data_IF_869329505698
#
_entry.id   IF_869329505698
#
_cell.length_a   1.000
_cell.length_b   1.000
_cell.length_c   1.000
_cell.angle_alpha   90.00
_cell.angle_beta   90.00
_cell.angle_gamma   90.00
#
_symmetry.space_group_name_H-M   'P 1'
#
loop_
_entity.id
_entity.type
_entity.pdbx_description
1 polymer ?
#
# COMPACT_ATOMS: atom_id res chain seq x y z
N UNK A 1 -2.48 -29.52 -23.89
CA UNK A 1 -2.27 -28.17 -24.35
C UNK A 1 -0.59 -28.17 -23.44
N UNK A 2 0.38 -28.19 -24.26
CA UNK A 2 1.81 -27.98 -24.07
C UNK A 2 2.12 -26.13 -23.93
N UNK A 3 2.44 -26.01 -22.11
CA UNK A 3 2.42 -24.58 -21.79
C UNK A 3 1.42 -24.70 -20.49
N UNK A 4 1.99 -24.99 -19.08
CA UNK A 4 1.45 -25.27 -17.71
C UNK A 4 1.44 -23.97 -16.93
N UNK A 5 0.10 -23.13 -17.77
CA UNK A 5 -0.52 -21.81 -17.28
C UNK A 5 -1.53 -22.30 -16.52
N UNK A 6 -0.84 -22.32 -14.89
CA UNK A 6 -2.43 -22.53 -13.80
C UNK A 6 -3.06 -21.08 -13.60
N UNK A 7 -3.83 -20.71 -14.85
CA UNK A 7 -4.40 -19.24 -14.19
C UNK A 7 -5.48 -19.85 -13.39
N UNK A 8 -5.62 -19.15 -12.13
CA UNK A 8 -6.84 -19.19 -11.17
C UNK A 8 -8.18 -17.58 -11.46
N UNK A 9 -9.17 -17.99 -11.49
CA UNK A 9 -10.08 -16.40 -11.29
C UNK A 9 -10.16 -16.38 -10.14
N UNK A 10 -9.81 -14.97 -9.82
CA UNK A 10 -9.40 -14.32 -8.94
C UNK A 10 -10.69 -13.12 -8.87
N UNK A 11 -11.65 -13.04 -7.85
CA UNK A 11 -12.34 -12.02 -7.50
C UNK A 11 -11.18 -10.59 -6.82
N UNK A 12 -11.70 -9.60 -7.73
CA UNK A 12 -10.40 -8.14 -7.37
C UNK A 12 -11.61 -7.00 -7.07
N UNK A 13 -11.45 -6.40 -5.70
CA UNK A 13 -12.05 -4.60 -6.23
C UNK A 13 -11.29 -4.36 -6.69
N UNK A 14 -11.88 -3.78 -8.15
CA UNK A 14 -11.03 -2.77 -9.01
C UNK A 14 -11.44 -1.26 -9.10
N UNK A 15 -10.79 -0.51 -8.46
CA UNK A 15 -11.02 1.18 -8.45
C UNK A 15 -11.36 1.63 -9.92
N UNK A 16 -12.66 1.82 -9.68
CA UNK A 16 -12.89 2.92 -11.30
C UNK A 16 -13.04 3.83 -11.76
N UNK A 17 -13.48 4.99 -10.79
CA UNK A 17 -13.15 5.83 -10.41
C UNK A 17 -13.12 6.35 -8.99
N UNK A 18 -12.30 7.94 -8.71
CA UNK A 18 -11.94 8.51 -7.57
C UNK A 18 -12.55 10.16 -7.53
N UNK A 19 -13.45 10.55 -6.97
CA UNK A 19 -14.28 11.92 -7.41
C UNK A 19 -13.85 12.25 -5.70
N UNK A 20 -13.47 13.95 -5.74
CA UNK A 20 -13.57 14.62 -4.48
C UNK A 20 -15.27 15.38 -4.76
N UNK A 21 -15.73 15.39 -4.07
CA UNK A 21 -16.88 16.04 -3.97
C UNK A 21 -17.25 16.88 -2.44
N UNK A 22 -18.12 17.96 -2.15
CA UNK A 22 -18.41 18.96 -1.07
C UNK A 22 -19.94 18.96 -1.41
N UNK A 23 -20.63 19.09 0.03
CA UNK A 23 -21.82 19.57 0.08
C UNK A 23 -22.21 20.54 1.15
N UNK A 24 -22.61 21.69 0.50
CA UNK A 24 -22.72 22.82 1.50
C UNK A 24 -24.35 22.90 1.71
N UNK A 25 -24.97 22.86 3.04
CA UNK A 25 -26.03 23.29 3.11
C UNK A 25 -26.05 24.33 4.55
N UNK A 26 -27.37 25.44 3.89
CA UNK A 26 -27.48 26.21 4.68
C UNK A 26 -28.78 25.92 5.85
N UNK A 27 -28.93 26.57 6.96
CA UNK A 27 -29.60 26.02 8.49
C UNK A 27 -29.63 27.19 9.03
N UNK A 28 -31.00 27.74 9.28
CA UNK A 28 -31.55 29.01 10.59
C UNK A 28 -32.32 27.95 11.53
N UNK A 29 -31.71 28.14 12.32
CA UNK A 29 -32.45 27.80 13.84
C UNK A 29 -32.88 29.01 14.70
N UNK A 30 -33.94 28.53 15.34
CA UNK A 30 -34.41 29.36 16.22
C UNK A 30 -34.19 28.84 17.97
N UNK A 31 -33.22 29.03 18.67
CA UNK A 31 -32.98 28.59 19.94
C UNK A 31 -34.40 28.87 20.81
N UNK A 32 -35.14 27.96 21.63
CA UNK A 32 -36.12 28.46 22.38
C UNK A 32 -36.23 29.33 23.45
N UNK A 33 -34.85 29.83 23.73
CA UNK A 33 -34.53 30.90 24.84
C UNK A 33 -33.49 32.21 23.91
N UNK A 34 -33.46 33.21 24.32
CA UNK A 34 -32.20 34.18 23.86
C UNK A 34 -30.95 33.83 24.02
N UNK A 35 -30.28 33.46 22.88
CA UNK A 35 -28.83 32.95 23.49
C UNK A 35 -28.03 34.39 23.15
N UNK A 36 -27.47 34.21 24.41
CA UNK A 36 -26.16 35.99 24.36
C UNK A 36 -25.43 35.75 23.20
N UNK A 37 -24.35 34.01 23.40
CA UNK A 37 -23.52 34.15 22.75
C UNK A 37 -23.45 32.00 22.14
N UNK A 38 -23.30 32.28 21.01
CA UNK A 38 -23.18 30.41 20.87
C UNK A 38 -21.64 30.82 21.06
N UNK A 39 -21.30 28.99 21.85
CA UNK A 39 -19.62 28.80 22.03
C UNK A 39 -19.31 27.72 21.30
N UNK A 40 -19.39 26.24 21.01
CA UNK A 40 -19.13 25.67 19.75
C UNK A 40 -20.73 24.69 19.12
N UNK A 41 -20.40 24.20 18.06
CA UNK A 41 -21.03 23.26 17.60
C UNK A 41 -20.57 21.97 17.39
N UNK A 42 -21.22 20.59 18.08
CA UNK A 42 -20.88 19.79 17.58
C UNK A 42 -21.37 19.07 16.53
N UNK A 43 -20.76 18.51 15.43
CA UNK A 43 -21.42 17.96 14.11
C UNK A 43 -20.95 16.99 13.48
N UNK A 44 -22.23 15.38 13.32
CA UNK A 44 -21.34 14.61 13.15
C UNK A 44 -22.63 14.23 11.35
N UNK A 45 -22.18 13.87 10.58
CA UNK A 45 -22.70 13.07 9.42
C UNK A 45 -23.23 11.34 10.27
N UNK A 46 -24.08 11.12 9.86
CA UNK A 46 -24.99 9.83 10.01
C UNK A 46 -25.53 9.53 9.03
N UNK A 47 -25.70 8.38 8.27
CA UNK A 47 -26.19 7.54 7.01
C UNK A 47 -26.20 8.08 5.78
N UNK A 48 -24.89 8.22 5.81
CA UNK A 48 -23.66 9.00 4.87
C UNK A 48 -23.55 7.99 3.61
N UNK A 49 -24.81 7.69 2.43
CA UNK A 49 -25.23 6.85 1.75
C UNK A 49 -25.03 7.30 0.32
N UNK A 50 -25.01 6.16 -1.15
CA UNK A 50 -24.68 6.57 -2.55
C UNK A 50 -25.16 5.90 -3.25
N UNK A 51 -25.89 6.65 -3.98
CA UNK A 51 -26.95 5.76 -4.92
C UNK A 51 -26.68 6.26 -6.65
N UNK A 52 -25.85 4.90 -7.44
CA UNK A 52 -25.41 5.41 -8.47
C UNK A 52 -26.75 5.21 -9.78
N UNK A 53 -26.73 6.72 -10.54
CA UNK A 53 -27.85 6.34 -11.33
C UNK A 53 -27.05 5.58 -12.84
N UNK A 54 -27.44 4.51 -13.06
CA UNK A 54 -27.11 4.02 -14.54
C UNK A 54 -27.41 4.17 -15.26
N UNK A 55 -27.19 4.54 -16.78
CA UNK A 55 -27.71 4.74 -17.43
C UNK A 55 -27.04 3.75 -19.18
N UNK A 56 -28.52 3.44 -19.80
CA UNK A 56 -27.67 2.18 -20.98
C UNK A 56 -27.56 3.19 -22.24
N UNK A 57 -26.56 3.06 -23.23
CA UNK A 57 -26.46 3.30 -24.55
C UNK A 57 -27.78 3.58 -24.99
N UNK A 58 -27.80 4.79 -25.87
CA UNK A 58 -29.38 4.91 -26.49
C UNK A 58 -29.01 3.71 -27.57
N UNK A 59 -29.91 2.85 -27.95
CA UNK A 59 -30.07 1.74 -29.08
C UNK A 59 -30.15 0.24 -28.62
N UNK A 60 -29.73 0.10 -27.10
CA UNK A 60 -30.08 -1.76 -26.47
C UNK A 60 -31.47 -1.58 -26.15
N UNK A 61 -32.52 -1.91 -26.41
CA UNK A 61 -33.80 -2.08 -25.83
C UNK A 61 -34.13 -3.71 -26.14
N UNK A 62 -34.19 -4.59 -25.37
CA UNK A 62 -34.78 -5.65 -25.07
C UNK A 62 -36.25 -4.87 -24.90
N UNK A 63 -36.56 -6.22 -25.66
CA UNK A 63 -38.64 -6.34 -25.91
C UNK A 63 -39.03 -6.89 -24.88
N UNK A 64 -38.08 -7.51 -23.86
CA UNK A 64 -38.33 -8.90 -22.85
C UNK A 64 -37.67 -8.45 -21.23
N UNK A 65 -38.81 -8.12 -20.62
CA UNK A 65 -38.44 -8.16 -19.17
C UNK A 65 -37.39 -8.85 -18.47
N UNK A 66 -36.43 -10.49 -19.33
CA UNK A 66 -36.20 -11.05 -18.64
C UNK A 66 -35.07 -11.28 -19.36
N UNK A 67 -33.69 -11.68 -19.66
CA UNK A 67 -32.75 -11.61 -20.48
C UNK A 67 -32.35 -13.21 -20.35
N UNK A 68 -32.75 -14.05 -21.54
CA UNK A 68 -31.99 -15.55 -21.75
C UNK A 68 -31.14 -15.36 -22.07
N UNK A 69 -30.21 -16.80 -21.36
CA UNK A 69 -29.07 -17.16 -21.92
C UNK A 69 -29.31 -17.17 -23.49
N UNK A 70 -28.06 -16.42 -24.11
CA UNK A 70 -27.96 -16.50 -25.45
C UNK A 70 -28.37 -14.84 -25.95
N UNK A 71 -29.23 -14.07 -25.23
CA UNK A 71 -29.32 -12.58 -26.14
C UNK A 71 -28.43 -12.24 -25.70
N UNK A 72 -28.08 -11.12 -26.60
CA UNK A 72 -27.05 -10.07 -26.74
C UNK A 72 -26.90 -9.04 -25.24
N UNK A 73 -26.35 -9.31 -24.15
CA UNK A 73 -26.06 -8.67 -23.08
C UNK A 73 -25.85 -7.29 -23.63
N UNK A 74 -26.70 -6.17 -23.62
CA UNK A 74 -26.17 -4.41 -23.79
C UNK A 74 -24.99 -4.38 -23.08
N UNK A 75 -24.39 -3.51 -23.57
CA UNK A 75 -23.29 -3.28 -23.55
C UNK A 75 -22.73 -2.33 -22.35
N UNK A 76 -21.60 -2.27 -21.89
CA UNK A 76 -21.30 -1.70 -20.39
C UNK A 76 -22.25 -0.24 -20.08
N UNK A 77 -22.47 -0.53 -18.68
CA UNK A 77 -23.67 0.52 -18.08
C UNK A 77 -22.93 2.10 -17.48
N UNK A 78 -23.22 2.87 -17.94
CA UNK A 78 -22.70 4.14 -17.49
C UNK A 78 -23.66 4.88 -16.32
N UNK A 79 -22.36 4.98 -15.69
CA UNK A 79 -23.12 6.25 -14.13
C UNK A 79 -22.67 7.31 -14.36
N UNK A 80 -23.94 8.02 -14.88
CA UNK A 80 -24.34 9.39 -14.83
C UNK A 80 -23.73 10.23 -13.75
N UNK A 81 -24.45 9.79 -12.73
CA UNK A 81 -24.72 10.72 -11.41
C UNK A 81 -24.46 9.84 -10.42
N UNK A 82 -24.56 10.29 -9.32
CA UNK A 82 -24.57 10.00 -7.82
C UNK A 82 -24.90 10.87 -7.15
N UNK A 83 -26.14 10.14 -6.19
CA UNK A 83 -27.09 10.96 -5.29
C UNK A 83 -26.35 10.69 -4.01
N UNK A 84 -26.07 11.39 -3.43
CA UNK A 84 -25.52 11.40 -1.82
C UNK A 84 -26.37 12.00 -0.85
N UNK A 85 -27.07 11.34 0.07
CA UNK A 85 -27.49 11.96 1.01
C UNK A 85 -27.12 11.26 2.26
N UNK A 86 -27.76 11.91 3.72
CA UNK A 86 -27.29 11.70 4.85
C UNK A 86 -28.39 12.79 5.76
N UNK A 87 -27.72 12.37 7.08
CA UNK A 87 -28.24 13.33 8.14
C UNK A 87 -27.22 13.86 8.60
N UNK A 88 -27.41 15.24 8.74
CA UNK A 88 -26.47 16.17 10.14
C UNK A 88 -27.18 15.72 11.24
N UNK A 89 -26.39 15.38 12.18
CA UNK A 89 -26.83 15.54 13.81
C UNK A 89 -26.24 16.46 14.40
N UNK A 90 -26.82 17.49 14.86
CA UNK A 90 -25.80 18.62 15.91
C UNK A 90 -26.30 18.70 16.71
N UNK A 91 -25.30 19.46 17.87
CA UNK A 91 -25.94 19.83 19.60
C UNK A 91 -24.97 21.31 19.18
N UNK A 92 -25.81 21.78 19.39
CA UNK A 92 -25.25 23.53 19.69
C UNK A 92 -24.86 24.03 21.19
N UNK A 93 -24.31 24.07 21.79
CA UNK A 93 -24.17 25.08 23.03
C UNK A 93 -23.33 26.63 23.14
N UNK A 94 -24.77 26.88 24.09
CA UNK A 94 -25.01 28.41 24.21
C UNK A 94 -25.21 28.78 25.19
N UNK A 95 -25.16 30.28 26.00
CA UNK A 95 -25.12 31.07 27.07
C UNK A 95 -25.97 31.83 26.64
N UNK A 96 -27.03 31.04 27.75
CA UNK A 96 -28.60 32.21 27.29
C UNK A 96 -28.68 33.46 28.06
N UNK A 97 -29.45 34.46 28.28
CA UNK A 97 -29.57 35.67 28.88
C UNK A 97 -29.20 35.77 30.27
N UNK A 98 -29.29 34.71 30.71
CA UNK A 98 -29.28 34.53 32.55
C UNK A 98 -28.19 34.54 32.58
N UNK A 99 -26.64 34.22 31.62
CA UNK A 99 -25.52 33.50 31.70
C UNK A 99 -25.70 31.80 32.10
N UNK A 100 -26.79 31.36 32.00
CA UNK A 100 -26.72 29.92 32.25
C UNK A 100 -26.04 28.83 30.90
N UNK A 101 -25.31 28.14 31.10
CA UNK A 101 -24.56 27.22 30.03
C UNK A 101 -25.88 26.44 29.26
N UNK A 102 -26.75 26.26 28.23
CA UNK A 102 -26.98 25.04 27.55
C UNK A 102 -26.99 24.74 26.25
N UNK A 103 -27.60 23.24 26.10
CA UNK A 103 -27.48 22.72 24.96
C UNK A 103 -28.63 22.36 24.34
N UNK A 104 -29.01 22.40 23.09
CA UNK A 104 -29.82 22.05 21.94
C UNK A 104 -29.53 20.56 20.93
N UNK A 105 -30.26 19.72 20.61
CA UNK A 105 -30.12 19.14 19.63
C UNK A 105 -30.87 19.57 18.28
N UNK A 106 -30.24 19.25 17.09
CA UNK A 106 -30.85 19.49 15.66
C UNK A 106 -30.10 17.82 14.48
N UNK A 107 -31.65 17.72 14.04
CA UNK A 107 -31.47 16.69 13.00
C UNK A 107 -31.80 16.85 11.80
N UNK A 108 -31.45 17.28 10.53
CA UNK A 108 -31.65 17.64 9.27
C UNK A 108 -31.12 16.82 7.95
N UNK A 109 -31.69 16.26 7.30
CA UNK A 109 -31.29 15.62 6.19
C UNK A 109 -30.66 16.45 5.21
N UNK A 110 -30.02 15.88 4.38
CA UNK A 110 -29.33 16.47 3.35
C UNK A 110 -29.36 15.44 2.11
N UNK A 111 -29.35 16.13 0.82
CA UNK A 111 -28.87 15.35 -0.61
C UNK A 111 -28.55 15.84 -1.32
N UNK A 112 -27.56 15.50 -2.01
CA UNK A 112 -26.89 16.26 -3.63
C UNK A 112 -26.11 14.91 -4.46
N UNK A 113 -27.13 15.49 -5.61
CA UNK A 113 -26.81 14.70 -6.93
C UNK A 113 -25.35 15.54 -7.44
N UNK A 114 -24.25 14.48 -7.65
CA UNK A 114 -23.16 14.42 -8.56
C UNK A 114 -23.49 13.73 -10.04
N UNK A 115 -23.26 14.86 -10.63
CA UNK A 115 -22.71 14.04 -12.07
C UNK A 115 -21.01 13.94 -12.19
N UNK A 116 -21.12 12.98 -13.36
CA UNK A 116 -19.79 12.42 -13.47
C UNK A 116 -19.88 12.87 -14.96
N UNK A 117 -18.45 12.94 -15.54
CA UNK A 117 -18.20 13.92 -16.40
C UNK A 117 -16.43 13.26 -16.81
N UNK A 118 -16.57 12.79 -17.56
CA UNK A 118 -17.09 11.60 -18.69
C UNK A 118 -17.85 10.82 -17.61
N UNK A 119 -19.24 10.33 -18.30
CA UNK A 119 -19.93 9.04 -17.83
C UNK A 119 -18.86 8.25 -17.46
N UNK A 120 -18.91 7.35 -16.35
CA UNK A 120 -18.19 6.23 -15.61
C UNK A 120 -18.69 4.88 -16.31
N UNK A 121 -17.76 4.02 -17.11
CA UNK A 121 -17.97 2.90 -17.61
C UNK A 121 -17.97 1.71 -16.62
N UNK A 122 -18.92 0.93 -16.76
CA UNK A 122 -18.85 -0.32 -15.45
C UNK A 122 -19.87 -1.42 -16.48
N UNK A 123 -18.97 -2.61 -15.97
CA UNK A 123 -18.88 -3.27 -17.01
C UNK A 123 -19.96 -4.22 -16.29
N UNK A 124 -20.17 -4.29 -15.00
CA UNK A 124 -21.25 -5.05 -14.19
C UNK A 124 -22.04 -4.17 -13.59
N UNK A 125 -23.02 -3.86 -13.06
CA UNK A 125 -23.72 -2.68 -12.35
C UNK A 125 -23.90 -3.28 -10.70
N UNK A 126 -24.08 -4.69 -11.10
CA UNK A 126 -24.80 -5.34 -9.86
C UNK A 126 -22.95 -5.97 -8.99
N UNK A 127 -22.13 -5.58 -9.26
CA UNK A 127 -20.97 -5.58 -8.87
C UNK A 127 -20.31 -4.74 -8.18
N UNK A 128 -20.91 -3.28 -8.50
CA UNK A 128 -20.74 -1.65 -8.29
C UNK A 128 -20.71 -1.78 -6.81
N UNK A 129 -19.85 -0.72 -5.68
CA UNK A 129 -19.74 -0.41 -4.83
C UNK A 129 -19.04 0.86 -4.56
N UNK A 130 -19.56 1.49 -3.69
CA UNK A 130 -19.18 3.37 -3.64
C UNK A 130 -18.74 2.98 -2.37
N UNK A 131 -17.26 3.91 -2.04
CA UNK A 131 -16.91 4.08 -0.95
C UNK A 131 -16.97 5.63 -0.06
N UNK A 132 -17.15 5.85 0.93
CA UNK A 132 -16.77 7.78 1.40
C UNK A 132 -15.56 7.16 2.08
N UNK A 133 -14.25 8.10 1.58
CA UNK A 133 -13.18 8.40 1.79
C UNK A 133 -12.87 9.61 2.26
N UNK A 134 -11.87 9.64 3.49
CA UNK A 134 -11.50 11.35 3.59
C UNK A 134 -12.86 12.21 4.33
N UNK A 135 -14.04 11.84 5.10
CA UNK A 135 -15.17 12.77 5.19
C UNK A 135 -15.22 13.63 5.79
N UNK A 136 -14.77 14.97 5.47
CA UNK A 136 -14.65 16.15 6.57
C UNK A 136 -16.12 16.94 6.77
N UNK A 137 -16.16 17.65 8.43
CA UNK A 137 -17.76 17.77 8.09
C UNK A 137 -16.89 19.47 9.09
N UNK A 138 -17.46 20.76 8.67
CA UNK A 138 -16.97 21.96 8.99
C UNK A 138 -18.20 22.48 8.98
N UNK A 139 -18.74 23.55 10.39
CA UNK A 139 -19.49 24.57 10.19
C UNK A 139 -19.15 25.62 9.96
N UNK A 140 -19.30 26.73 9.86
CA UNK A 140 -19.55 28.35 10.42
C UNK A 140 -20.59 28.88 10.54
N UNK A 141 -21.02 29.47 11.42
CA UNK A 141 -22.43 30.12 12.18
C UNK A 141 -22.07 31.99 12.50
N UNK A 142 -23.20 32.35 12.49
CA UNK A 142 -23.12 33.66 12.94
C UNK A 142 -24.98 33.54 13.82
N UNK A 143 -24.85 34.42 14.88
CA UNK A 143 -25.96 34.98 15.80
C UNK A 143 -26.40 36.28 15.23
N UNK A 144 -26.69 36.55 14.01
CA UNK A 144 -27.12 37.91 13.78
C UNK A 144 -28.48 38.53 14.66
N UNK A 145 -29.10 37.82 15.37
CA UNK A 145 -29.80 38.32 16.46
C UNK A 145 -30.40 36.82 17.57
N UNK A 146 -30.44 37.34 19.12
CA UNK A 146 -30.76 36.28 19.71
C UNK A 146 -30.99 35.38 20.20
N UNK A 147 -32.14 35.32 18.74
CA UNK A 147 -33.15 34.28 18.48
C UNK A 147 -33.24 33.39 17.06
N UNK A 148 -31.55 33.92 16.50
CA UNK A 148 -32.00 33.50 15.42
C UNK A 148 -30.33 32.97 14.60
N UNK A 149 -29.66 31.85 14.81
CA UNK A 149 -28.57 31.26 14.42
C UNK A 149 -28.44 30.77 12.74
N UNK A 150 -27.56 31.34 12.09
CA UNK A 150 -27.60 31.01 10.50
C UNK A 150 -26.49 30.06 10.77
N UNK A 151 -26.51 29.05 9.84
CA UNK A 151 -25.11 28.30 9.80
C UNK A 151 -25.19 27.79 8.64
N UNK A 152 -23.65 27.56 8.15
CA UNK A 152 -23.16 26.98 7.33
C UNK A 152 -22.45 25.48 7.25
N UNK A 153 -23.29 24.43 7.31
CA UNK A 153 -22.51 23.36 7.38
C UNK A 153 -22.01 23.19 5.84
N UNK A 154 -20.87 22.68 5.64
CA UNK A 154 -20.05 21.73 4.78
C UNK A 154 -19.60 20.80 4.85
N UNK A 155 -20.00 19.58 4.11
CA UNK A 155 -19.41 18.19 3.99
C UNK A 155 -18.26 17.79 3.18
N UNK A 156 -17.70 17.21 3.12
CA UNK A 156 -16.42 17.32 2.14
C UNK A 156 -16.13 16.06 2.47
N UNK A 157 -15.64 14.98 0.99
CA UNK A 157 -15.25 13.49 0.52
C UNK A 157 -14.27 13.25 0.04
N UNK A 158 -13.92 12.46 -0.13
CA UNK A 158 -13.58 11.51 -1.80
C UNK A 158 -14.76 10.07 -1.65
N UNK A 159 -15.05 10.22 -3.12
CA UNK A 159 -15.72 9.31 -3.41
C UNK A 159 -15.42 8.23 -4.01
N UNK A 160 -14.89 6.55 -3.70
CA UNK A 160 -14.13 5.94 -4.47
C UNK A 160 -14.99 4.88 -4.65
N UNK A 161 -15.30 4.48 -6.29
CA UNK A 161 -16.10 3.88 -6.91
C UNK A 161 -14.86 2.12 -7.13
N UNK A 162 -16.15 1.24 -6.57
CA UNK A 162 -14.82 0.11 -7.14
C UNK A 162 -16.00 -0.55 -8.09
N UNK A 163 -15.16 -1.59 -8.78
CA UNK A 163 -16.48 -3.00 -9.73
C UNK A 163 -15.36 -4.35 -9.29
N UNK A 164 -16.41 -5.40 -8.46
CA UNK A 164 -15.72 -6.32 -8.41
C UNK A 164 -15.82 -7.47 -9.44
N UNK A 165 -14.28 -7.33 -10.48
CA UNK A 165 -14.06 -7.71 -11.29
C UNK A 165 -13.52 -9.21 -11.43
N UNK A 166 -13.48 -10.09 -12.17
CA UNK A 166 -13.28 -11.56 -12.54
C UNK A 166 -12.03 -11.55 -13.44
N UNK A 167 -10.66 -11.81 -12.95
CA UNK A 167 -9.88 -11.98 -13.53
C UNK A 167 -8.94 -13.04 -14.01
N UNK A 168 -8.87 -13.47 -14.70
CA UNK A 168 -7.89 -15.12 -15.13
C UNK A 168 -6.55 -14.24 -14.60
N UNK A 169 -5.76 -14.22 -13.54
CA UNK A 169 -4.05 -14.30 -13.12
C UNK A 169 -3.66 -15.78 -13.55
N UNK A 170 -2.58 -15.23 -14.07
CA UNK A 170 -1.84 -16.38 -14.04
C UNK A 170 -1.26 -16.81 -13.00
N UNK A 171 -1.53 -17.59 -12.10
CA UNK A 171 -0.61 -18.26 -10.98
C UNK A 171 0.36 -19.25 -11.76
N UNK A 172 1.77 -18.50 -11.49
CA UNK A 172 2.75 -19.72 -11.33
C UNK A 172 2.32 -20.95 -10.30
N UNK A 173 2.28 -21.64 -11.14
CA UNK A 173 2.51 -23.31 -10.50
C UNK A 173 3.87 -23.25 -10.00
N UNK A 174 4.24 -22.85 -8.33
CA UNK A 174 5.75 -22.45 -7.81
C UNK A 174 6.09 -24.20 -8.06
N UNK A 175 5.71 -25.40 -8.17
CA UNK A 175 6.82 -26.60 -9.19
C UNK A 175 7.46 -25.83 -10.41
N UNK A 176 8.35 -25.32 -10.02
CA UNK A 176 9.67 -24.72 -11.17
C UNK A 176 9.16 -22.98 -10.85
N UNK A 177 8.82 -21.79 -10.37
CA UNK A 177 8.85 -21.12 -10.20
C UNK A 177 10.52 -20.83 -10.03
N UNK A 178 11.34 -20.01 -10.08
CA UNK A 178 12.50 -19.58 -9.96
C UNK A 178 12.75 -19.53 -8.19
N UNK A 179 12.91 -20.55 -7.26
CA UNK A 179 12.54 -20.58 -5.57
C UNK A 179 13.74 -19.35 -5.49
N UNK A 180 13.80 -18.79 -5.04
CA UNK A 180 14.30 -17.79 -4.80
C UNK A 180 14.22 -16.30 -4.64
N UNK A 181 14.56 -15.40 -4.55
CA UNK A 181 14.40 -14.00 -4.01
C UNK A 181 14.50 -13.35 -5.47
N UNK A 182 13.76 -12.06 -6.07
CA UNK A 182 13.40 -11.72 -7.33
C UNK A 182 13.23 -10.43 -7.17
N UNK A 183 14.67 -9.52 -7.21
CA UNK A 183 15.13 -7.57 -7.28
C UNK A 183 14.53 -7.07 -5.68
N UNK A 184 14.77 -8.35 -4.93
CA UNK A 184 14.64 -7.27 -3.80
C UNK A 184 15.91 -6.08 -3.71
N UNK A 185 15.10 -4.76 -4.08
CA UNK A 185 15.33 -3.24 -3.94
C UNK A 185 15.08 -2.75 -2.48
N UNK A 186 14.70 -3.60 -1.76
CA UNK A 186 14.77 -3.03 0.34
C UNK A 186 13.78 -1.63 0.00
N UNK A 187 12.89 -1.98 -0.39
CA UNK A 187 12.29 -0.04 -0.34
C UNK A 187 11.29 -0.45 1.01
N UNK A 188 10.75 -1.20 1.40
CA UNK A 188 10.27 -1.68 2.34
C UNK A 188 10.54 -2.01 4.12
N UNK A 189 10.54 -1.63 4.41
CA UNK A 189 11.28 -1.24 6.40
C UNK A 189 10.20 -1.37 7.97
N UNK A 190 10.74 -2.39 8.45
CA UNK A 190 10.15 -2.67 9.58
C UNK A 190 11.16 -1.68 10.51
N UNK A 191 11.13 -0.68 10.87
CA UNK A 191 12.19 0.24 11.33
C UNK A 191 13.57 0.23 11.19
N UNK A 192 14.50 -0.56 11.71
CA UNK A 192 15.99 -0.78 10.81
C UNK A 192 16.42 -2.21 9.77
N UNK A 193 14.52 -2.88 10.02
CA UNK A 193 14.91 -4.13 9.12
C UNK A 193 14.42 -4.38 8.20
N UNK A 194 14.77 -4.48 7.12
CA UNK A 194 13.71 -5.00 5.56
C UNK A 194 12.48 -5.90 5.89
N UNK A 195 11.65 -5.49 5.51
CA UNK A 195 10.03 -6.26 5.81
C UNK A 195 10.24 -7.88 5.93
N UNK A 196 11.15 -8.62 5.11
CA UNK A 196 11.32 -9.98 5.17
C UNK A 196 12.55 -10.69 5.31
N UNK A 197 13.33 -9.84 6.16
CA UNK A 197 14.59 -10.28 5.95
C UNK A 197 14.93 -10.00 7.52
N UNK A 198 15.84 -10.91 8.31
CA UNK A 198 15.93 -10.77 9.50
C UNK A 198 17.58 -9.74 9.89
N UNK A 199 17.40 -8.60 10.75
CA UNK A 199 19.10 -8.34 10.49
C UNK A 199 19.25 -7.47 12.20
N UNK A 200 20.52 -7.51 12.27
CA UNK A 200 21.30 -6.68 13.32
C UNK A 200 22.45 -5.58 12.54
N UNK A 201 22.58 -4.30 13.06
CA UNK A 201 22.99 -3.44 12.95
C UNK A 201 23.04 -2.78 11.22
N UNK A 202 21.74 -3.46 10.84
CA UNK A 202 21.52 -2.57 9.40
C UNK A 202 20.77 -1.36 9.50
N UNK A 203 20.33 -0.51 8.33
CA UNK A 203 19.33 0.48 9.06
C UNK A 203 19.37 1.05 6.96
N UNK A 204 18.13 1.57 6.57
CA UNK A 204 17.90 1.99 5.10
C UNK A 204 18.91 3.21 4.85
N UNK A 205 19.53 2.95 3.99
CA UNK A 205 19.81 4.38 3.32
C UNK A 205 19.65 5.16 2.03
N UNK A 206 19.17 6.09 2.20
CA UNK A 206 18.46 6.70 0.95
C UNK A 206 19.09 6.93 -0.23
N UNK A 207 20.47 6.43 -0.18
CA UNK A 207 21.93 6.72 -1.70
C UNK A 207 21.46 5.13 -2.58
N UNK A 208 20.33 4.38 -2.17
CA UNK A 208 20.48 2.98 -3.26
C UNK A 208 20.36 3.37 -5.04
N UNK A 209 20.76 2.10 -5.17
CA UNK A 209 20.57 2.06 -6.72
C UNK A 209 19.66 2.05 -7.57
N UNK A 210 18.11 1.30 -6.46
CA UNK A 210 16.75 1.96 -6.85
C UNK A 210 15.59 2.46 -5.59
N UNK A 211 16.84 3.43 -5.36
CA UNK A 211 15.59 4.06 -3.96
C UNK A 211 16.40 4.18 -2.88
N UNK A 212 16.20 3.02 -1.91
CA UNK A 212 16.83 3.10 -0.50
C UNK A 212 17.51 1.53 -0.43
N UNK A 213 18.67 1.66 -0.23
CA UNK A 213 19.72 0.45 0.01
C UNK A 213 19.77 -0.03 1.85
N UNK A 214 20.21 -1.59 2.08
CA UNK A 214 20.37 -1.22 3.03
C UNK A 214 21.98 -1.63 3.34
N UNK A 215 22.22 -0.28 4.15
CA UNK A 215 23.41 -0.36 4.88
C UNK A 215 23.73 -1.31 6.00
N UNK A 216 24.79 -2.50 5.67
CA UNK A 216 25.93 -3.54 6.49
C UNK A 216 26.71 -2.20 7.29
N UNK A 217 26.44 -2.29 9.05
CA UNK A 217 27.42 -1.59 9.51
C UNK A 217 27.23 0.02 10.01
N UNK A 218 25.47 0.45 10.46
CA UNK A 218 25.45 1.36 10.73
C UNK A 218 25.88 2.11 11.82
N UNK A 219 26.11 1.75 12.56
CA UNK A 219 27.43 1.69 13.35
C UNK A 219 28.53 1.31 13.25
N UNK A 220 29.20 1.76 12.37
CA UNK A 220 30.60 1.31 11.41
C UNK A 220 31.72 0.31 12.38
N UNK A 221 32.28 0.37 13.18
CA UNK A 221 32.17 -0.29 14.26
C UNK A 221 32.50 -1.50 14.73
N UNK A 222 31.46 -1.54 14.66
CA UNK A 222 30.52 -2.82 15.04
C UNK A 222 30.14 -4.02 13.66
N UNK A 223 30.22 -5.15 13.91
CA UNK A 223 29.58 -6.51 12.99
C UNK A 223 28.09 -6.00 12.78
N UNK A 224 28.00 -5.97 11.49
CA UNK A 224 26.22 -6.43 10.82
C UNK A 224 26.03 -7.90 10.35
N UNK A 225 25.20 -8.35 10.18
CA UNK A 225 24.13 -9.09 9.52
C UNK A 225 23.14 -9.12 9.17
N UNK A 226 22.74 -9.45 7.58
CA UNK A 226 21.07 -9.60 6.90
C UNK A 226 21.27 -10.72 6.28
N UNK A 227 20.01 -11.68 6.74
CA UNK A 227 19.59 -12.76 6.57
C UNK A 227 18.17 -13.21 5.69
N UNK A 228 17.80 -14.24 5.34
CA UNK A 228 16.56 -14.79 4.50
C UNK A 228 17.07 -15.80 4.60
N UNK A 229 15.68 -16.72 5.23
CA UNK A 229 15.77 -18.28 4.40
C UNK A 229 14.86 -18.11 3.08
N UNK A 230 14.93 -18.97 2.48
CA UNK A 230 14.42 -19.45 0.90
C UNK A 230 13.77 -20.66 1.01
N UNK A 231 12.60 -21.18 1.39
CA UNK A 231 12.34 -22.52 1.19
C UNK A 231 12.36 -23.01 -0.21
N UNK A 232 11.31 -24.55 -0.56
CA UNK A 232 11.21 -25.12 -1.95
C UNK A 232 12.05 -25.24 -2.66
N UNK A 233 13.70 -25.40 -2.52
CA UNK A 233 14.93 -25.98 -3.04
C UNK A 233 14.68 -26.91 -4.10
N UNK A 234 15.54 -27.29 -5.03
CA UNK A 234 15.86 -28.43 -5.24
C UNK A 234 16.87 -29.27 -5.33
N UNK A 235 17.50 -29.84 -4.83
CA UNK A 235 18.13 -30.93 -4.39
C UNK A 235 19.26 -31.09 -6.18
N UNK A 236 20.27 -31.08 -6.02
CA UNK A 236 21.46 -31.38 -7.42
C UNK A 236 21.22 -30.17 -8.43
N UNK A 237 20.61 -28.92 -7.97
CA UNK A 237 20.27 -27.81 -8.69
C UNK A 237 21.57 -26.79 -8.19
N UNK A 238 22.20 -25.78 -9.00
CA UNK A 238 22.53 -24.66 -9.29
C UNK A 238 22.21 -23.46 -9.01
N UNK A 239 22.06 -22.97 -8.19
CA UNK A 239 21.58 -21.35 -7.34
C UNK A 239 23.17 -20.37 -7.54
N UNK A 240 22.14 -19.17 -8.50
CA UNK A 240 23.35 -17.93 -8.30
C UNK A 240 22.60 -16.83 -7.15
N UNK A 241 23.06 -16.39 -6.51
CA UNK A 241 22.92 -15.16 -5.74
C UNK A 241 23.70 -13.79 -6.59
N UNK A 242 22.69 -13.03 -7.32
CA UNK A 242 23.40 -11.21 -7.80
C UNK A 242 23.33 -10.22 -6.69
N UNK A 243 23.89 -9.18 -6.29
CA UNK A 243 23.45 -7.94 -5.42
C UNK A 243 24.16 -7.29 -6.37
N UNK A 244 24.04 -5.78 -5.93
CA UNK A 244 24.71 -4.80 -6.22
C UNK A 244 25.44 -4.37 -4.89
N UNK A 245 26.45 -3.62 -4.83
CA UNK A 245 27.10 -3.30 -3.44
C UNK A 245 28.07 -2.17 -3.72
N UNK A 246 28.31 -1.19 -2.91
CA UNK A 246 29.12 -0.15 -3.11
C UNK A 246 29.68 -0.05 -1.54
N UNK A 247 30.75 0.75 -1.35
CA UNK A 247 31.03 1.22 0.14
C UNK A 247 30.10 3.04 0.17
N UNK A 248 29.92 3.14 1.52
CA UNK A 248 29.38 4.54 1.82
C UNK A 248 30.21 5.35 1.51
N UNK A 249 29.41 6.84 0.87
CA UNK A 249 30.40 7.98 1.10
C UNK A 249 31.32 8.35 2.78
N UNK A 250 31.89 8.40 2.40
CA UNK A 250 32.98 9.09 3.86
C UNK A 250 34.35 9.92 3.44
N UNK A 251 34.13 11.42 4.11
CA UNK A 251 35.68 12.00 4.46
C UNK A 251 36.80 11.13 3.89
N UNK A 252 37.24 11.90 2.61
CA UNK A 252 38.65 11.45 1.77
C UNK A 252 39.90 10.89 3.30
N UNK A 253 39.41 11.27 4.16
CA UNK A 253 40.90 11.16 5.50
C UNK A 253 39.98 9.54 6.26
N UNK A 254 38.94 9.26 6.14
CA UNK A 254 39.03 8.09 6.75
C UNK A 254 38.77 6.82 6.35
N UNK A 255 39.60 5.71 6.34
CA UNK A 255 39.71 4.37 5.16
C UNK A 255 38.80 3.30 5.62
N UNK A 256 37.63 2.58 4.45
CA UNK A 256 36.66 1.81 4.76
C UNK A 256 37.73 0.47 5.30
N UNK A 257 37.49 -0.35 6.39
CA UNK A 257 38.44 -1.35 7.17
C UNK A 257 37.33 -1.93 7.65
N UNK A 258 36.69 -3.29 6.10
CA UNK A 258 35.66 -4.18 6.70
C UNK A 258 36.06 -5.15 5.42
N UNK A 259 35.11 -6.10 6.03
CA UNK A 259 34.85 -7.57 4.96
C UNK A 259 33.57 -7.97 5.10
N UNK A 260 32.61 -8.06 4.01
CA UNK A 260 31.19 -8.16 3.79
C UNK A 260 31.75 -9.94 2.62
N UNK A 261 31.11 -10.66 3.90
CA UNK A 261 31.12 -12.21 3.11
C UNK A 261 29.56 -12.11 2.69
N UNK A 262 29.06 -12.32 1.29
CA UNK A 262 28.17 -13.15 0.78
C UNK A 262 27.65 -14.55 0.74
N UNK A 263 27.23 -15.37 1.60
CA UNK A 263 26.90 -16.49 1.89
C UNK A 263 25.51 -17.30 1.66
N UNK A 264 25.53 -18.25 0.90
CA UNK A 264 24.26 -19.32 0.47
C UNK A 264 24.42 -20.94 1.44
N UNK A 265 23.74 -20.64 2.33
CA UNK A 265 23.82 -22.07 3.15
C UNK A 265 22.47 -22.87 2.83
N UNK A 266 22.74 -23.82 2.40
CA UNK A 266 21.52 -25.03 1.96
C UNK A 266 21.31 -26.03 3.04
N UNK A 267 20.44 -26.17 3.36
CA UNK A 267 19.48 -26.93 4.65
C UNK A 267 18.42 -28.12 3.99
N UNK A 268 18.86 -29.04 5.00
CA UNK A 268 17.44 -30.35 5.04
C UNK A 268 16.37 -29.96 5.85
N UNK A 269 15.40 -31.07 5.69
CA UNK A 269 13.85 -30.56 6.49
C UNK A 269 13.92 -30.46 7.93
N UNK A 270 15.50 -30.84 8.16
CA UNK A 270 16.02 -31.19 9.90
C UNK A 270 16.64 -29.63 10.38
N UNK A 271 16.90 -28.31 9.53
CA UNK A 271 17.66 -27.55 9.17
C UNK A 271 18.86 -27.82 9.34
N UNK A 272 19.40 -28.79 9.03
CA UNK A 272 20.57 -29.04 9.26
C UNK A 272 21.32 -28.27 7.90
N UNK A 273 22.79 -27.73 7.88
CA UNK A 273 23.48 -27.32 7.24
C UNK A 273 24.15 -28.14 6.04
N UNK A 274 23.79 -28.40 4.65
CA UNK A 274 24.44 -29.52 4.10
C UNK A 274 25.53 -29.11 3.35
N UNK A 275 25.23 -27.71 2.73
CA UNK A 275 26.45 -27.14 1.83
C UNK A 275 26.33 -25.69 2.19
N UNK A 276 27.61 -25.04 2.28
CA UNK A 276 27.69 -23.45 2.14
C UNK A 276 28.62 -22.87 0.87
N UNK A 277 27.70 -22.53 0.13
CA UNK A 277 28.53 -21.67 -1.36
C UNK A 277 29.20 -19.78 -0.43
N UNK A 278 30.11 -19.36 -0.74
CA UNK A 278 30.20 -18.02 -0.32
C UNK A 278 31.56 -17.34 -0.48
N UNK A 279 31.66 -15.76 -0.67
CA UNK A 279 32.17 -14.58 -1.82
C UNK A 279 32.57 -13.85 -0.10
N UNK A 280 34.15 -13.84 0.05
CA UNK A 280 34.68 -12.71 0.71
C UNK A 280 34.78 -11.70 -0.45
N UNK A 281 34.17 -9.97 0.34
CA UNK A 281 34.81 -8.90 -0.15
C UNK A 281 35.11 -8.18 0.32
N UNK A 282 36.69 -7.69 0.43
CA UNK A 282 37.51 -6.77 1.37
C UNK A 282 36.86 -5.03 0.80
N UNK A 283 36.64 -4.06 1.59
CA UNK A 283 36.55 -2.93 1.66
C UNK A 283 37.15 -2.22 0.50
N UNK A 284 38.39 -2.84 0.23
CA UNK A 284 39.23 -2.21 -1.23
C UNK A 284 38.50 -2.54 -2.51
N UNK A 285 37.84 -3.36 -2.30
CA UNK A 285 37.21 -4.01 -3.72
C UNK A 285 35.93 -3.27 -4.06
N UNK A 286 35.37 -2.67 -3.65
CA UNK A 286 34.30 -1.57 -3.36
C UNK A 286 35.06 -0.48 -4.04
N UNK A 287 34.26 0.08 -4.08
CA UNK A 287 34.18 2.22 -4.75
C UNK A 287 32.89 2.32 -4.28
N UNK A 288 32.81 3.67 -4.27
CA UNK A 288 31.39 4.66 -3.59
C UNK A 288 30.78 4.63 -4.78
N UNK A 289 31.08 3.90 -6.18
CA UNK A 289 29.82 3.54 -7.18
C UNK A 289 29.25 2.00 -6.86
N UNK A 290 28.58 1.44 -7.30
CA UNK A 290 27.75 0.51 -7.06
C UNK A 290 28.32 -0.58 -8.13
N UNK A 291 28.44 -1.49 -7.55
CA UNK A 291 29.27 -2.89 -8.70
C UNK A 291 28.27 -3.98 -8.12
N UNK A 292 27.71 -5.00 -9.44
CA UNK A 292 27.15 -6.09 -9.49
C UNK A 292 28.13 -6.86 -8.75
N UNK A 293 27.79 -8.20 -8.03
CA UNK A 293 28.48 -9.34 -7.16
C UNK A 293 27.62 -10.40 -7.89
N UNK A 294 28.45 -11.34 -7.70
CA UNK A 294 27.49 -12.98 -8.45
C UNK A 294 28.40 -14.13 -7.10
N UNK A 295 28.09 -14.97 -6.87
CA UNK A 295 28.29 -15.76 -6.16
C UNK A 295 26.90 -16.84 -6.55
N UNK A 296 27.59 -18.42 -7.10
CA UNK A 296 27.16 -19.22 -7.18
C UNK A 296 27.35 -20.70 -6.19
N UNK A 297 26.32 -21.94 -5.68
CA UNK A 297 26.76 -22.89 -5.18
C UNK A 297 25.19 -23.84 -5.41
N UNK A 298 25.94 -25.14 -5.44
CA UNK A 298 25.06 -26.27 -5.94
C UNK A 298 24.51 -26.98 -4.60
N UNK A 299 23.08 -27.31 -4.85
CA UNK A 299 22.16 -27.35 -3.51
C UNK A 299 22.66 -29.30 -3.66
N UNK A 300 23.08 -29.60 -2.20
CA UNK A 300 23.31 -30.87 -2.37
C UNK A 300 21.71 -32.15 -2.19
N UNK A 301 21.64 -33.28 -3.06
CA UNK A 301 20.90 -33.84 -2.57
C UNK A 301 20.34 -33.77 -1.11
N UNK A 302 18.57 -33.87 -1.10
CA UNK A 302 18.60 -33.56 0.11
C UNK A 302 18.07 -32.12 0.52
N UNK A 303 18.68 -31.34 -0.26
CA UNK A 303 18.51 -29.56 0.33
C UNK A 303 16.79 -29.59 -0.02
N UNK A 304 16.01 -28.63 1.00
CA UNK A 304 15.30 -28.24 0.60
C UNK A 304 14.54 -26.74 1.16
N UNK A 305 15.65 -26.20 1.46
CA UNK A 305 15.87 -24.54 1.80
C UNK A 305 17.00 -23.93 1.37
N UNK A 306 17.17 -22.86 1.68
CA UNK A 306 18.85 -22.41 1.66
C UNK A 306 18.26 -20.89 2.40
N UNK A 307 19.90 -20.52 3.87
CA UNK A 307 19.36 -19.63 4.12
C UNK A 307 20.61 -18.29 2.93
N UNK A 308 20.06 -17.32 3.03
CA UNK A 308 20.78 -16.61 2.64
C UNK A 308 21.35 -15.14 3.01
N UNK A 309 22.95 -14.89 3.04
CA UNK A 309 23.02 -13.85 4.04
C UNK A 309 24.35 -12.92 3.42
N UNK A 310 23.86 -12.05 4.28
CA UNK A 310 25.64 -10.87 4.13
C UNK A 310 26.10 -10.46 5.38
N UNK A 311 27.14 -11.09 5.85
CA UNK A 311 28.06 -10.87 7.01
C UNK A 311 28.57 -9.73 6.88
N UNK A 312 28.52 -8.25 7.66
CA UNK A 312 29.66 -7.46 7.92
C UNK A 312 31.01 -7.50 9.15
N UNK A 313 31.74 -7.91 8.50
CA UNK A 313 32.86 -7.77 10.04
C UNK A 313 33.51 -6.58 9.80
N UNK A 314 33.89 -5.70 10.93
CA UNK A 314 34.34 -4.69 11.25
C UNK A 314 35.80 -4.62 11.41
N UNK A 315 36.47 -4.22 11.35
CA UNK A 315 37.83 -3.27 11.96
C UNK A 315 37.76 -2.34 12.80
N UNK A 316 38.13 -2.08 13.96
CA UNK A 316 37.74 -1.44 14.75
C UNK A 316 37.94 -0.14 15.10
N UNK A 317 38.60 0.14 14.04
CA UNK A 317 38.74 1.67 13.61
C UNK A 317 38.05 1.86 11.91
N UNK A 318 37.02 1.36 11.62
CA UNK A 318 36.58 1.29 10.34
C UNK A 318 35.54 2.31 10.51
N UNK A 319 35.25 3.38 9.66
CA UNK A 319 34.08 4.36 9.95
C UNK A 319 33.27 3.95 8.55
N UNK A 320 33.24 3.08 7.31
CA UNK A 320 31.94 2.86 6.65
C UNK A 320 31.25 1.70 6.65
N UNK A 321 30.62 1.56 6.28
CA UNK A 321 29.45 0.84 5.91
C UNK A 321 29.43 -0.11 4.33
N UNK A 322 28.78 -1.20 4.36
CA UNK A 322 28.44 -1.82 2.82
C UNK A 322 27.19 -1.65 2.80
N UNK A 323 26.82 -0.64 1.19
CA UNK A 323 24.90 -0.68 0.58
C UNK A 323 25.50 -1.79 -0.03
N UNK A 324 23.96 -2.76 0.24
CA UNK A 324 23.77 -3.27 -0.29
C UNK A 324 22.26 -3.21 -0.59
N UNK A 325 22.34 -3.89 -2.68
CA UNK A 325 20.92 -3.17 -3.15
C UNK A 325 20.84 -4.67 -3.97
N UNK A 326 19.39 -4.71 -4.87
CA UNK A 326 18.78 -5.13 -5.98
C UNK A 326 19.33 -6.68 -6.13
N UNK A 327 19.15 -7.63 -4.88
CA UNK A 327 19.35 -8.79 -4.68
C UNK A 327 18.45 -9.39 -4.87
N UNK A 328 18.94 -10.54 -5.95
CA UNK A 328 18.48 -11.50 -6.48
C UNK A 328 18.75 -13.14 -6.19
N UNK A 329 18.23 -14.40 -5.99
CA UNK A 329 18.52 -15.51 -5.75
C UNK A 329 17.58 -16.38 -6.90
N UNK A 330 18.14 -17.65 -6.76
CA UNK A 330 17.13 -18.28 -7.89
C UNK A 330 18.53 -19.45 -9.03
N UNK A 331 17.64 -20.23 -9.60
CA UNK A 331 18.40 -21.18 -10.52
C UNK A 331 19.33 -20.14 -11.76
N UNK A 332 20.45 -20.80 -11.80
CA UNK A 332 21.12 -20.13 -12.96
C UNK A 332 20.38 -20.90 -14.25
N UNK A 333 19.78 -19.74 -14.99
CA UNK A 333 19.65 -20.35 -16.42
C UNK A 333 20.91 -20.22 -17.23
N UNK A 334 20.56 -21.76 -17.60
CA UNK A 334 21.82 -21.79 -18.52
C UNK A 334 21.33 -20.95 -19.95
#
# INVERSE_FOLDING_TARGET
MPNGLNCQLVKLPVVIAEQMASITVENVICPEEQAKKIDHIDVVVRDLEADPHFTTETGCNSPKATIHFGEPQCGPRFIRSITIHGEIHKQIFYVNKHDDVRHMSEDFPFSKNIQLHPPLEVTDPGNTEIDFRNVDVSIDFDLPRPNRLQQVVTVSFLLKIVEQRQFFVEICDVSGATLGIQDESFEDWINNTPALWESQNVCPNPNGRTGQAAALGCCPTLSASLSRNVEGLTGGTTYEMTFWARNSEVPRDRPCGYTLEARISFRDTLGNILNTAQQMISSEQLSTSYRQLRLTGTAPAGTVSANIAFVFTSQPWNTCSALIDDVSFGITNA
#
